data_IF_167099793422
#
_entry.id   IF_167099793422
#
_cell.length_a   1.000
_cell.length_b   1.000
_cell.length_c   1.000
_cell.angle_alpha   90.00
_cell.angle_beta   90.00
_cell.angle_gamma   90.00
#
_symmetry.space_group_name_H-M   'P 1'
#
loop_
_entity.id
_entity.type
_entity.pdbx_description
1 polymer ?
#
# COMPACT_ATOMS: atom_id res chain seq x y z
N UNK A 1 5.35 7.86 17.16
CA UNK A 1 6.25 7.29 18.47
C UNK A 1 6.73 7.59 19.32
N UNK A 2 6.05 9.13 19.87
CA UNK A 2 6.83 9.95 20.81
C UNK A 2 7.11 9.39 22.09
N UNK A 3 6.11 8.95 22.84
CA UNK A 3 6.21 8.63 23.94
C UNK A 3 7.14 7.49 24.39
N UNK A 4 7.31 6.39 22.90
CA UNK A 4 8.17 5.28 23.31
C UNK A 4 9.97 6.42 23.17
N UNK A 5 10.06 7.18 22.11
CA UNK A 5 11.26 8.06 22.00
C UNK A 5 11.34 8.70 23.73
N UNK A 6 10.51 9.26 24.16
CA UNK A 6 10.54 9.87 25.70
C UNK A 6 11.23 8.57 26.68
N UNK A 7 10.45 7.50 26.74
CA UNK A 7 10.74 6.47 27.77
C UNK A 7 12.60 5.39 27.29
N UNK A 8 12.35 5.91 26.19
CA UNK A 8 14.16 5.21 26.07
C UNK A 8 15.07 6.09 26.16
N UNK A 9 14.76 7.76 26.22
CA UNK A 9 15.71 8.76 26.15
C UNK A 9 15.77 8.62 28.08
N UNK A 10 14.97 8.69 28.75
CA UNK A 10 14.97 8.39 30.35
C UNK A 10 15.96 7.14 30.73
N UNK A 11 16.60 6.45 29.90
CA UNK A 11 17.06 5.21 29.92
C UNK A 11 16.27 3.86 29.34
N UNK A 12 14.73 3.59 29.24
CA UNK A 12 14.52 2.21 28.92
C UNK A 12 14.67 1.80 30.05
N UNK A 13 14.23 0.45 29.39
CA UNK A 13 14.52 -0.49 30.33
C UNK A 13 15.77 -1.21 30.62
N UNK A 14 16.36 -1.29 31.78
CA UNK A 14 17.68 -2.17 32.28
C UNK A 14 18.64 -2.81 31.29
N UNK A 15 17.63 -3.98 30.26
CA UNK A 15 18.13 -4.74 29.12
C UNK A 15 18.45 -3.65 28.28
N UNK A 16 18.54 -2.44 27.97
CA UNK A 16 18.26 -1.03 27.22
C UNK A 16 17.36 -1.42 26.14
N UNK A 17 18.13 -1.51 24.73
CA UNK A 17 17.03 -1.38 23.34
C UNK A 17 17.08 -2.99 22.81
N UNK A 18 15.98 -3.73 22.61
CA UNK A 18 16.20 -5.23 21.90
C UNK A 18 14.67 -5.13 21.12
N UNK A 19 13.01 -4.73 21.95
CA UNK A 19 12.48 -4.97 21.02
C UNK A 19 11.05 -3.53 21.37
N UNK A 20 10.39 -3.23 20.07
CA UNK A 20 9.81 -2.77 20.07
C UNK A 20 7.98 -2.71 19.40
N UNK A 21 7.18 -2.81 19.65
CA UNK A 21 5.51 -3.41 19.46
C UNK A 21 4.83 -1.95 19.44
N UNK A 22 3.97 -2.34 18.71
CA UNK A 22 2.76 -0.42 18.50
C UNK A 22 1.94 -1.58 17.91
N UNK A 23 0.49 -1.56 19.00
CA UNK A 23 -1.04 -2.05 18.70
C UNK A 23 -1.94 -1.05 18.66
N UNK A 24 -2.57 -1.03 17.99
CA UNK A 24 -3.68 0.10 17.46
C UNK A 24 -5.32 -0.79 17.22
N UNK A 25 -6.06 -0.81 18.40
CA UNK A 25 -7.59 -1.78 17.92
C UNK A 25 -8.47 -0.32 17.35
N UNK A 26 -9.15 -1.32 16.94
CA UNK A 26 -10.35 -0.57 16.61
C UNK A 26 -11.63 -0.28 18.05
N UNK A 27 -12.27 0.57 18.18
CA UNK A 27 -13.22 0.94 19.16
C UNK A 27 -14.47 -0.35 19.42
N UNK A 28 -14.68 -0.48 18.25
CA UNK A 28 -15.90 -1.46 17.73
C UNK A 28 -15.46 -2.44 17.07
N UNK A 29 -15.05 -3.47 17.80
CA UNK A 29 -14.63 -4.81 16.70
C UNK A 29 -15.92 -5.60 15.62
N UNK A 30 -15.44 -5.30 15.14
CA UNK A 30 -16.31 -6.49 13.80
C UNK A 30 -16.00 -8.18 13.35
N UNK A 31 -15.09 -8.67 14.45
CA UNK A 31 -14.83 -9.96 14.67
C UNK A 31 -13.82 -10.42 13.75
N UNK A 32 -13.37 -9.63 12.57
CA UNK A 32 -12.22 -9.76 11.62
C UNK A 32 -10.65 -8.85 12.26
N UNK A 33 -9.80 -10.02 13.02
CA UNK A 33 -8.67 -9.61 13.30
C UNK A 33 -7.93 -8.53 12.60
N UNK A 34 -8.16 -8.56 11.29
CA UNK A 34 -7.76 -7.77 10.18
C UNK A 34 -8.33 -6.19 10.30
N UNK A 35 -9.25 -6.26 10.45
CA UNK A 35 -9.82 -4.97 10.42
C UNK A 35 -10.17 -4.42 11.48
N UNK A 36 -9.75 -4.91 12.59
CA UNK A 36 -10.09 -4.79 13.86
C UNK A 36 -8.98 -4.24 14.62
N UNK A 37 -7.47 -4.35 14.11
CA UNK A 37 -6.09 -4.15 14.36
C UNK A 37 -5.14 -3.43 12.65
N UNK A 38 -5.75 -2.29 12.62
CA UNK A 38 -5.28 -1.53 11.53
C UNK A 38 -3.98 -1.12 11.93
N UNK A 39 -3.01 -1.14 13.45
CA UNK A 39 -1.70 -1.92 13.40
C UNK A 39 -1.51 -2.96 14.21
N UNK A 40 -0.72 -3.82 14.21
CA UNK A 40 -0.57 -4.85 14.74
C UNK A 40 1.17 -5.20 14.27
N UNK A 41 2.14 -4.59 14.85
CA UNK A 41 3.64 -4.18 14.76
C UNK A 41 4.64 -4.39 15.33
N UNK A 42 5.61 -5.21 15.27
CA UNK A 42 6.32 -5.60 16.29
C UNK A 42 7.73 -5.85 15.17
N UNK A 43 8.80 -5.09 16.28
CA UNK A 43 10.14 -5.43 16.05
C UNK A 43 10.73 -6.05 16.98
N UNK A 44 11.38 -7.35 16.66
CA UNK A 44 12.15 -8.34 18.06
C UNK A 44 13.35 -8.76 17.20
N UNK A 45 14.43 -8.24 18.47
CA UNK A 45 15.57 -8.60 18.32
C UNK A 45 16.50 -8.09 17.34
N UNK A 46 16.26 -6.07 17.66
CA UNK A 46 17.00 -5.58 16.72
C UNK A 46 17.91 -4.19 17.52
N UNK A 47 18.85 -3.81 17.27
CA UNK A 47 19.78 -3.04 17.90
C UNK A 47 19.36 -1.28 18.23
N UNK A 48 18.52 -1.18 16.83
CA UNK A 48 17.78 -0.01 16.96
C UNK A 48 15.64 -0.19 16.68
N UNK A 49 14.94 -0.96 17.78
CA UNK A 49 13.81 -1.01 17.36
C UNK A 49 12.50 -0.07 17.01
N UNK A 50 13.07 0.95 17.38
CA UNK A 50 12.48 2.11 17.54
C UNK A 50 12.35 2.91 16.12
N UNK A 51 13.64 2.27 15.56
CA UNK A 51 13.79 3.14 14.23
C UNK A 51 13.20 2.42 13.52
N UNK A 52 13.08 1.13 13.22
CA UNK A 52 12.38 0.30 12.85
C UNK A 52 11.42 -0.27 12.95
N UNK A 53 10.36 -0.24 13.94
CA UNK A 53 9.27 0.34 14.07
C UNK A 53 8.81 1.64 13.97
N UNK A 54 8.80 2.85 13.24
CA UNK A 54 8.64 3.88 12.26
C UNK A 54 9.18 3.40 11.46
N UNK A 55 9.37 2.50 10.48
CA UNK A 55 10.04 2.31 9.41
C UNK A 55 8.65 1.73 9.31
N UNK A 56 8.25 0.22 9.68
CA UNK A 56 6.77 -0.42 9.57
C UNK A 56 5.78 0.39 9.75
N UNK A 57 5.35 1.13 10.93
CA UNK A 57 4.50 2.32 10.41
C UNK A 57 4.07 3.24 9.15
N UNK A 58 5.23 3.48 8.89
CA UNK A 58 5.32 3.95 7.84
C UNK A 58 4.26 3.45 6.30
N UNK A 59 5.00 2.22 6.83
CA UNK A 59 4.63 1.01 5.60
C UNK A 59 3.48 0.64 5.73
N UNK A 60 2.66 0.90 6.57
CA UNK A 60 1.81 0.04 7.36
C UNK A 60 0.42 1.12 6.90
N UNK A 61 0.83 2.30 7.32
CA UNK A 61 0.21 3.57 6.75
C UNK A 61 -0.10 3.88 5.34
N UNK A 62 0.84 3.06 4.07
CA UNK A 62 0.34 3.67 3.26
C UNK A 62 -0.48 2.22 2.37
N UNK A 63 -0.13 1.14 3.26
CA UNK A 63 -0.90 0.43 2.43
C UNK A 63 -2.58 0.58 3.83
N UNK A 64 -2.76 0.90 4.14
CA UNK A 64 -3.29 1.45 5.20
C UNK A 64 -4.66 2.11 3.54
N UNK A 65 -4.17 3.60 2.90
CA UNK A 65 -3.97 3.70 2.16
C UNK A 65 -5.21 3.26 0.63
N UNK A 66 -4.12 1.88 0.88
CA UNK A 66 -4.36 0.91 -0.26
C UNK A 66 -6.11 0.37 -0.47
N UNK A 67 -5.17 -0.16 1.04
CA UNK A 67 -6.77 -0.71 1.47
C UNK A 67 -8.35 0.27 1.57
N UNK A 68 -8.35 1.33 1.98
CA UNK A 68 -9.01 2.31 1.25
C UNK A 68 -8.94 2.38 0.21
N UNK A 69 -8.00 2.15 -0.84
CA UNK A 69 -8.60 2.29 -2.42
C UNK A 69 -8.93 1.02 -2.77
N UNK A 70 -8.67 0.02 -2.46
CA UNK A 70 -9.40 -1.09 -2.92
C UNK A 70 -11.42 -1.18 -2.14
N UNK A 71 -11.40 -0.70 -0.85
CA UNK A 71 -12.75 -0.60 -0.27
C UNK A 71 -14.03 0.46 -1.25
N UNK A 72 -12.77 1.67 -1.95
CA UNK A 72 -13.77 2.30 -2.94
C UNK A 72 -13.79 1.77 -3.91
N UNK A 73 -12.94 1.05 -4.94
CA UNK A 73 -12.55 0.62 -5.84
C UNK A 73 -14.10 -0.81 -5.70
N UNK A 74 -14.33 -1.27 -4.91
CA UNK A 74 -16.05 -2.18 -4.61
C UNK A 74 -16.70 -1.45 -4.30
N UNK A 75 -16.43 -0.91 -4.23
CA UNK A 75 -17.88 0.25 -3.97
C UNK A 75 -18.11 1.01 -5.47
N UNK A 76 -17.49 1.01 -6.53
CA UNK A 76 -17.08 1.86 -7.78
C UNK A 76 -17.04 3.56 -7.39
N UNK A 77 -16.45 3.60 -6.24
CA UNK A 77 -15.77 5.22 -5.93
C UNK A 77 -14.53 5.28 -6.88
N UNK A 78 -14.41 5.16 -7.72
CA UNK A 78 -13.50 5.34 -8.96
C UNK A 78 -12.25 6.72 -8.32
N UNK A 79 -12.98 8.08 -8.37
CA UNK A 79 -12.08 8.75 -8.14
C UNK A 79 -11.48 8.78 -6.64
N UNK A 80 -12.13 8.47 -5.65
CA UNK A 80 -11.95 7.62 -4.35
C UNK A 80 -10.60 7.36 -3.88
N UNK A 81 -11.39 5.95 -5.07
CA UNK A 81 -10.08 5.08 -5.15
C UNK A 81 -8.78 5.34 -5.54
N UNK A 82 -8.61 6.41 -6.51
CA UNK A 82 -7.29 7.17 -7.22
C UNK A 82 -6.57 7.74 -6.14
N UNK A 83 -7.28 8.38 -5.30
CA UNK A 83 -6.91 9.41 -4.35
C UNK A 83 -6.17 8.78 -3.16
N UNK A 84 -6.75 7.35 -2.93
CA UNK A 84 -6.12 7.00 -1.59
C UNK A 84 -5.06 6.02 -2.46
N UNK A 85 -4.71 5.65 -3.53
CA UNK A 85 -3.66 4.40 -4.44
C UNK A 85 -2.79 5.89 -4.91
N UNK A 86 -3.33 6.94 -4.90
CA UNK A 86 -2.17 7.80 -5.41
C UNK A 86 -1.25 8.13 -3.54
N UNK A 87 -1.75 8.73 -2.80
CA UNK A 87 -1.55 8.66 -1.64
C UNK A 87 -0.33 7.88 -0.97
N UNK A 88 -0.99 6.37 -1.28
CA UNK A 88 -0.14 5.03 -1.05
C UNK A 88 1.10 5.10 -1.47
N UNK A 89 1.10 5.54 -2.76
CA UNK A 89 1.86 4.91 -3.54
C UNK A 89 3.25 6.67 -3.57
N UNK A 90 2.57 7.52 -3.53
CA UNK A 90 3.23 8.47 -2.96
C UNK A 90 4.50 8.27 -1.79
N UNK A 91 3.84 8.05 -1.05
CA UNK A 91 4.48 7.03 0.44
C UNK A 91 5.34 6.16 0.23
N UNK A 92 5.26 5.33 -0.42
CA UNK A 92 6.66 4.91 -0.82
C UNK A 92 6.78 4.30 -2.36
N UNK A 93 7.17 5.68 -2.75
CA UNK A 93 7.27 5.66 -4.71
C UNK A 93 8.37 4.39 -5.40
N UNK A 94 9.12 3.73 -4.37
CA UNK A 94 9.91 2.41 -4.88
C UNK A 94 9.07 1.42 -4.79
N UNK A 95 8.06 0.87 -4.58
CA UNK A 95 7.03 0.23 -4.36
C UNK A 95 5.84 -0.01 -5.72
N UNK A 96 6.92 -1.49 -6.74
CA UNK A 96 5.89 -1.55 -7.64
C UNK A 96 4.36 -1.90 -7.66
N UNK A 97 3.87 -2.70 -6.98
CA UNK A 97 2.54 -2.99 -6.38
C UNK A 97 1.92 -1.55 -6.23
N UNK A 98 2.48 -1.13 -5.63
CA UNK A 98 1.22 0.37 -5.58
C UNK A 98 1.41 1.17 -6.21
N UNK A 99 2.16 1.56 -7.18
CA UNK A 99 2.31 1.90 -8.33
C UNK A 99 1.46 1.51 -9.78
N UNK A 100 1.57 0.25 -9.75
CA UNK A 100 1.20 -0.98 -10.26
C UNK A 100 -0.82 -0.14 -10.02
N UNK A 101 -1.38 -0.61 -8.86
CA UNK A 101 -2.63 -0.18 -8.45
C UNK A 101 -3.18 1.05 -9.16
N UNK A 102 -1.96 1.90 -8.97
CA UNK A 102 -2.48 2.94 -9.08
C UNK A 102 -2.97 3.62 -10.52
N UNK A 103 -1.64 3.31 -11.25
CA UNK A 103 -1.71 2.65 -12.77
C UNK A 103 -3.33 1.80 -13.34
N UNK A 104 -3.32 1.13 -12.85
CA UNK A 104 -4.82 0.16 -12.72
C UNK A 104 -5.95 1.22 -12.51
N UNK A 105 -6.15 2.23 -11.89
CA UNK A 105 -6.68 2.95 -11.43
C UNK A 105 -7.42 4.02 -12.29
N UNK A 106 -6.07 4.58 -12.67
CA UNK A 106 -6.08 5.74 -13.89
C UNK A 106 -6.95 5.29 -14.98
N UNK A 107 -6.63 3.73 -15.46
CA UNK A 107 -7.45 3.12 -16.73
C UNK A 107 -8.92 3.41 -16.71
N UNK A 108 -9.19 3.05 -15.19
CA UNK A 108 -10.73 3.35 -14.37
C UNK A 108 -11.64 4.64 -14.80
N UNK A 109 -10.66 5.34 -14.34
CA UNK A 109 -11.05 6.94 -14.65
C UNK A 109 -10.89 8.01 -15.83
N UNK A 110 -10.92 6.92 -16.93
CA UNK A 110 -10.76 7.17 -18.33
C UNK A 110 -9.37 8.24 -18.50
N UNK A 111 -7.99 8.38 -17.83
CA UNK A 111 -7.06 8.36 -17.69
C UNK A 111 -5.53 7.49 -18.15
N UNK A 112 -6.35 7.17 -19.17
CA UNK A 112 -5.58 6.30 -20.11
C UNK A 112 -3.73 6.50 -20.55
N UNK A 113 -3.69 7.99 -20.87
CA UNK A 113 -2.02 8.17 -20.95
C UNK A 113 -1.26 8.85 -20.15
N UNK A 114 -1.75 8.87 -19.02
CA UNK A 114 -0.97 9.36 -17.35
C UNK A 114 -0.85 7.61 -16.93
N UNK A 115 -1.83 6.67 -17.29
CA UNK A 115 -1.68 5.41 -16.83
C UNK A 115 -0.59 4.44 -17.49
N UNK A 116 -0.42 4.96 -18.98
CA UNK A 116 0.60 4.42 -19.70
C UNK A 116 2.00 4.69 -19.38
N UNK A 117 2.08 5.66 -18.24
CA UNK A 117 3.14 6.49 -18.00
C UNK A 117 4.02 5.49 -17.01
N UNK A 118 3.06 5.04 -15.60
CA UNK A 118 2.72 4.95 -14.55
C UNK A 118 3.18 2.73 -15.22
N UNK A 119 2.26 2.40 -15.90
CA UNK A 119 2.56 0.67 -15.99
C UNK A 119 3.84 0.56 -17.00
N UNK A 120 4.26 1.62 -17.72
CA UNK A 120 5.85 1.82 -18.47
C UNK A 120 7.21 1.92 -17.36
N UNK A 121 6.88 2.62 -16.20
CA UNK A 121 7.28 2.47 -15.08
C UNK A 121 7.71 1.09 -14.50
N UNK A 122 6.35 0.63 -14.36
CA UNK A 122 6.19 -0.92 -13.81
C UNK A 122 6.93 -2.07 -14.48
N UNK A 123 6.17 -1.70 -15.85
CA UNK A 123 7.30 -3.19 -16.37
C UNK A 123 8.75 -3.35 -16.43
N UNK A 124 9.39 -1.99 -16.88
CA UNK A 124 10.60 -1.17 -17.33
C UNK A 124 11.53 -2.46 -15.42
N UNK A 125 10.83 -1.81 -14.16
CA UNK A 125 11.29 -2.59 -12.89
C UNK A 125 11.51 -3.97 -12.97
N UNK A 126 9.82 -4.53 -13.01
CA UNK A 126 9.38 -5.67 -12.48
C UNK A 126 8.56 -5.95 -14.11
N UNK A 127 8.81 -6.65 -15.07
CA UNK A 127 8.17 -7.38 -16.49
C UNK A 127 7.22 -8.44 -15.80
N UNK A 128 7.33 -9.24 -14.89
CA UNK A 128 6.50 -9.87 -14.49
C UNK A 128 5.01 -8.95 -14.32
N UNK A 129 4.79 -8.18 -13.58
CA UNK A 129 3.27 -7.49 -13.98
C UNK A 129 2.67 -7.57 -14.73
N UNK A 130 3.18 -7.82 -15.93
CA UNK A 130 2.59 -7.36 -17.37
C UNK A 130 1.32 -8.81 -17.32
N UNK A 131 1.89 -9.91 -16.73
CA UNK A 131 0.79 -11.07 -16.66
C UNK A 131 -0.49 -10.86 -15.45
N UNK A 132 -0.28 -9.91 -15.12
CA UNK A 132 -2.01 -9.53 -14.35
C UNK A 132 -2.42 -8.90 -15.10
N UNK A 133 -2.38 -7.62 -16.18
CA UNK A 133 -3.06 -7.43 -16.80
C UNK A 133 -4.17 -7.80 -17.37
N UNK A 134 -4.03 -8.95 -18.33
CA UNK A 134 -4.90 -9.64 -18.95
C UNK A 134 -5.78 -10.41 -17.99
N UNK A 135 -5.43 -10.66 -16.50
CA UNK A 135 -6.63 -11.67 -15.56
C UNK A 135 -6.86 -10.05 -15.13
N UNK A 136 -6.47 -9.29 -14.91
CA UNK A 136 -7.59 -8.25 -14.69
C UNK A 136 -8.59 -8.06 -15.51
N UNK A 137 -8.66 -7.68 -16.56
CA UNK A 137 -9.42 -7.45 -17.57
C UNK A 137 -10.63 -8.78 -17.51
N UNK A 138 -10.06 -10.03 -17.21
CA UNK A 138 -10.82 -11.10 -17.71
C UNK A 138 -11.72 -11.22 -16.33
N UNK A 139 -11.35 -10.58 -15.28
CA UNK A 139 -12.37 -10.52 -13.63
C UNK A 139 -12.43 -8.86 -14.06
N UNK A 140 -12.57 -8.34 -14.75
CA UNK A 140 -13.53 -6.87 -14.93
C UNK A 140 -12.61 -5.79 -13.98
N UNK A 141 -11.64 -6.34 -13.38
CA UNK A 141 -11.16 -4.90 -12.17
C UNK A 141 -10.10 -4.14 -13.90
N UNK A 142 -10.39 -4.33 -14.45
CA UNK A 142 -9.99 -3.54 -15.87
C UNK A 142 -11.18 -3.41 -17.01
N UNK A 143 -11.19 -2.21 -18.21
CA UNK A 143 -11.96 -3.06 -19.34
C UNK A 143 -11.05 -3.59 -20.01
N UNK A 144 -12.55 -4.49 -20.61
CA UNK A 144 -11.97 -5.55 -21.25
C UNK A 144 -12.48 -5.63 -23.15
N UNK A 145 -11.51 -4.03 -23.13
CA UNK A 145 -11.35 -3.60 -24.76
C UNK A 145 -9.59 -3.87 -24.88
N UNK A 146 -9.67 -4.84 -25.85
CA UNK A 146 -8.36 -5.76 -26.85
C UNK A 146 -7.37 -4.01 -26.86
N UNK A 147 -7.66 -3.19 -27.77
CA UNK A 147 -6.85 -2.16 -27.75
C UNK A 147 -5.89 -1.37 -26.92
N UNK A 148 -6.71 -1.16 -25.66
CA UNK A 148 -6.57 -0.78 -24.53
C UNK A 148 -5.31 -1.76 -23.57
N UNK A 149 -6.13 -2.78 -23.75
CA UNK A 149 -4.81 -4.05 -22.96
C UNK A 149 -3.30 -4.01 -23.67
N UNK A 150 -3.78 -4.36 -25.10
CA UNK A 150 -2.75 -4.27 -26.47
C UNK A 150 -1.79 -2.81 -26.00
N UNK A 151 -2.05 -1.95 -26.31
CA UNK A 151 -1.68 0.03 -25.52
C UNK A 151 -0.69 -0.42 -24.15
N UNK A 152 -1.70 -1.15 -22.91
CA UNK A 152 -0.56 -0.90 -21.57
C UNK A 152 0.35 -1.83 -22.19
N UNK A 153 -0.02 -3.37 -22.36
CA UNK A 153 0.84 -4.34 -22.62
C UNK A 153 2.06 -4.01 -23.79
N UNK A 154 1.95 -3.15 -24.27
CA UNK A 154 3.36 -2.34 -25.01
C UNK A 154 4.41 -1.66 -24.63
N UNK A 155 3.67 -1.25 -23.40
CA UNK A 155 4.78 0.06 -22.70
C UNK A 155 6.05 -1.35 -21.80
#
# INVERSE_FOLDING_TARGET
>A
LAALDAAQKEGGDLRGKQSAALMIVTINPTGNVYLDHPYNLRVEDSPEPLKELRRLVYIAKAYNHVSRGDDYLAENHYDKALEEYKIGMEMLPDNVELRFWYATTLVLVDKLDESLTEFKWVFKREPIWKKLVPRLADSGFLPDDKKIIKKILKQ
#
